data_IF_113574711445
#
_entry.id   IF_113574711445
#
_cell.length_a   1.000
_cell.length_b   1.000
_cell.length_c   1.000
_cell.angle_alpha   90.00
_cell.angle_beta   90.00
_cell.angle_gamma   90.00
#
_symmetry.space_group_name_H-M   'P 1'
#
loop_
_entity.id
_entity.type
_entity.pdbx_description
1 polymer ?
#
# COMPACT_ATOMS: atom_id res chain seq x y z
N UNK A 1 -11.61 -31.21 24.26
CA UNK A 1 -10.29 -30.10 24.66
C UNK A 1 -9.26 -30.06 24.03
N UNK A 2 -9.09 -30.35 22.73
CA UNK A 2 -7.69 -30.53 21.93
C UNK A 2 -7.73 -29.51 21.07
N UNK A 3 -9.03 -28.27 20.61
CA UNK A 3 -9.16 -27.04 19.78
C UNK A 3 -8.35 -26.16 21.10
N UNK A 4 -8.69 -25.96 22.27
CA UNK A 4 -7.87 -24.92 23.07
C UNK A 4 -6.33 -25.35 23.17
N UNK A 5 -6.00 -26.54 23.21
CA UNK A 5 -4.41 -26.64 23.13
C UNK A 5 -3.60 -26.12 21.57
N UNK A 6 -4.43 -26.21 20.72
CA UNK A 6 -3.98 -25.78 19.15
C UNK A 6 -3.66 -24.91 18.88
N UNK A 7 -4.92 -23.44 19.77
CA UNK A 7 -4.92 -22.11 19.29
C UNK A 7 -4.03 -21.29 20.59
N UNK A 8 -3.50 -22.09 21.54
CA UNK A 8 -2.86 -21.56 22.18
C UNK A 8 -1.24 -21.58 22.13
N UNK A 9 -1.38 -22.95 21.00
CA UNK A 9 0.36 -23.02 20.63
C UNK A 9 1.11 -22.33 19.58
N UNK A 10 -0.44 -21.57 18.70
CA UNK A 10 -0.07 -20.81 17.70
C UNK A 10 0.55 -19.26 18.25
N UNK A 11 -0.33 -18.55 19.21
CA UNK A 11 -0.34 -17.78 19.66
C UNK A 11 1.67 -17.45 20.51
N UNK A 12 2.24 -18.67 21.17
CA UNK A 12 3.58 -18.89 21.55
C UNK A 12 4.58 -18.77 20.70
N UNK A 13 4.19 -18.93 19.36
CA UNK A 13 5.40 -18.94 18.31
C UNK A 13 5.52 -17.53 17.69
N UNK A 14 4.23 -16.71 18.29
CA UNK A 14 4.43 -15.22 18.00
C UNK A 14 5.51 -14.02 18.81
N UNK A 15 6.39 -13.85 18.16
CA UNK A 15 6.88 -12.71 19.09
C UNK A 15 6.30 -11.30 19.66
N UNK A 16 5.28 -10.70 18.63
CA UNK A 16 4.69 -9.84 17.83
C UNK A 16 3.14 -10.16 19.16
N UNK A 17 2.87 -8.81 19.95
CA UNK A 17 1.08 -9.21 20.11
C UNK A 17 0.46 -9.59 19.68
N UNK A 18 -0.18 -10.69 19.97
CA UNK A 18 -1.22 -11.42 19.18
C UNK A 18 -1.81 -11.88 20.01
N UNK A 19 -3.35 -12.20 19.99
CA UNK A 19 -4.71 -12.55 20.72
C UNK A 19 -5.97 -13.40 19.49
N UNK A 20 -6.33 -13.59 20.18
CA UNK A 20 -7.55 -14.55 19.68
C UNK A 20 -9.11 -14.00 19.57
N UNK A 21 -9.85 -13.69 19.03
CA UNK A 21 -11.37 -13.17 19.03
C UNK A 21 -12.07 -14.32 19.04
N UNK A 22 -13.18 -14.62 19.48
CA UNK A 22 -14.14 -15.55 19.09
C UNK A 22 -15.47 -14.66 19.54
N UNK A 23 -16.86 -14.74 18.99
CA UNK A 23 -18.07 -14.12 18.98
C UNK A 23 -18.02 -12.47 19.89
N UNK A 24 -16.69 -12.18 18.69
CA UNK A 24 -16.30 -10.45 19.68
C UNK A 24 -15.94 -10.40 20.90
N UNK A 25 -15.36 -11.38 21.12
CA UNK A 25 -14.51 -11.24 22.76
C UNK A 25 -13.03 -11.66 22.36
N UNK A 26 -12.05 -11.26 23.26
CA UNK A 26 -11.06 -11.65 23.55
C UNK A 26 -10.79 -12.68 24.44
N UNK A 27 -10.44 -14.31 23.78
CA UNK A 27 -10.33 -15.01 24.53
C UNK A 27 -8.90 -15.56 24.86
N UNK A 28 -8.11 -15.60 24.28
CA UNK A 28 -6.88 -15.89 24.32
C UNK A 28 -5.52 -14.77 23.93
N UNK A 29 -4.48 -14.73 24.65
CA UNK A 29 -3.62 -13.63 23.84
C UNK A 29 -1.91 -14.19 24.74
N UNK A 30 -1.34 -13.95 23.52
CA UNK A 30 0.45 -14.08 24.71
C UNK A 30 0.97 -12.98 25.28
N UNK A 31 1.66 -13.82 25.68
CA UNK A 31 2.68 -12.76 26.85
C UNK A 31 3.05 -11.28 26.15
N UNK A 32 3.47 -11.12 24.90
CA UNK A 32 3.84 -9.49 24.61
C UNK A 32 2.12 -8.96 23.79
N UNK A 33 0.72 -9.64 24.20
CA UNK A 33 -0.27 -8.64 23.87
C UNK A 33 -0.35 -8.13 25.52
N UNK A 34 -0.38 -9.15 26.36
CA UNK A 34 -0.38 -9.11 27.68
C UNK A 34 0.71 -8.01 28.38
N UNK A 35 1.50 -7.86 27.99
CA UNK A 35 2.82 -6.56 28.68
C UNK A 35 1.73 -5.95 27.75
N UNK A 36 0.99 -5.60 26.51
CA UNK A 36 0.37 -4.97 25.57
C UNK A 36 -0.89 -3.86 26.65
N UNK A 37 -1.23 -4.25 27.95
CA UNK A 37 -2.56 -4.15 28.36
C UNK A 37 -3.90 -4.58 27.82
N UNK A 38 -3.63 -5.63 26.98
CA UNK A 38 -4.99 -6.37 26.54
C UNK A 38 -5.32 -7.46 27.22
N UNK A 39 -6.27 -8.06 27.81
CA UNK A 39 -6.76 -8.76 28.66
C UNK A 39 -8.17 -9.63 28.16
N UNK A 40 -8.41 -10.95 28.54
CA UNK A 40 -9.06 -11.88 27.63
C UNK A 40 -10.45 -11.36 28.25
N UNK A 41 -11.59 -11.29 27.72
CA UNK A 41 -12.97 -10.39 27.82
C UNK A 41 -13.20 -9.14 27.81
N UNK A 42 -12.57 -8.78 27.39
CA UNK A 42 -12.60 -7.50 26.53
C UNK A 42 -13.46 -7.77 25.20
N UNK A 43 -14.92 -6.53 24.52
CA UNK A 43 -14.52 -6.74 23.67
C UNK A 43 -13.54 -5.50 22.46
N UNK A 44 -14.11 -6.83 21.55
CA UNK A 44 -13.14 -6.18 20.14
C UNK A 44 -13.42 -4.55 19.71
N UNK A 45 -14.85 -4.45 19.87
CA UNK A 45 -15.38 -3.08 19.33
C UNK A 45 -15.10 -1.90 19.95
N UNK A 46 -14.20 -2.48 21.44
CA UNK A 46 -14.02 -1.09 21.82
C UNK A 46 -12.56 -1.06 22.08
N UNK A 47 -11.84 -1.34 21.29
CA UNK A 47 -10.65 -1.23 21.29
C UNK A 47 -10.40 -0.90 19.62
N UNK A 48 -11.20 -0.85 18.38
CA UNK A 48 -11.24 -0.71 17.16
C UNK A 48 -11.54 0.29 17.01
N UNK A 49 -10.18 1.25 16.13
CA UNK A 49 -10.03 2.63 15.88
C UNK A 49 -10.35 2.65 13.98
N UNK A 50 -10.58 1.81 13.72
CA UNK A 50 -11.12 1.57 11.91
C UNK A 50 -11.87 0.20 11.56
N UNK A 51 -12.63 -0.10 10.84
CA UNK A 51 -12.91 -0.84 10.68
C UNK A 51 -14.07 -2.13 11.48
N UNK A 52 -14.56 -1.67 12.23
CA UNK A 52 -15.65 -1.95 13.04
C UNK A 52 -16.73 -2.95 12.08
N UNK A 53 -17.20 -2.09 11.23
CA UNK A 53 -18.41 -2.49 9.60
C UNK A 53 -17.56 -3.58 9.18
N UNK A 54 -16.41 -3.63 8.28
CA UNK A 54 -15.18 -3.98 8.06
C UNK A 54 -15.01 -5.45 8.28
N UNK A 55 -14.81 -5.49 9.58
CA UNK A 55 -14.87 -6.31 10.57
C UNK A 55 -15.81 -7.67 10.49
N UNK A 56 -17.00 -6.83 10.64
CA UNK A 56 -18.30 -7.43 11.28
C UNK A 56 -18.69 -8.18 9.63
N UNK A 57 -18.21 -7.20 8.51
CA UNK A 57 -18.69 -8.12 6.79
C UNK A 57 -17.75 -8.89 6.53
N UNK A 58 -16.02 -9.01 7.12
CA UNK A 58 -15.11 -10.00 6.79
C UNK A 58 -15.98 -11.74 6.53
N UNK A 59 -14.99 -12.12 6.05
CA UNK A 59 -15.75 -13.41 5.82
C UNK A 59 -14.31 -14.83 5.30
N UNK A 60 -13.52 -14.11 4.35
CA UNK A 60 -12.24 -14.91 4.37
C UNK A 60 -11.54 -14.07 3.99
N UNK A 61 -9.94 -14.47 3.72
CA UNK A 61 -8.46 -13.45 3.70
C UNK A 61 -7.99 -12.61 4.70
N UNK A 62 -7.08 -11.54 4.07
CA UNK A 62 -7.11 -10.76 5.75
C UNK A 62 -7.20 -9.15 5.55
N UNK A 63 -7.45 -8.90 7.04
CA UNK A 63 -7.79 -7.70 6.93
C UNK A 63 -7.14 -6.70 7.88
N UNK A 64 -6.72 -5.69 7.35
CA UNK A 64 -6.13 -4.75 8.10
C UNK A 64 -6.29 -3.52 8.66
N UNK A 65 -6.28 -3.12 9.87
CA UNK A 65 -7.06 -2.47 10.38
C UNK A 65 -6.50 -2.01 11.93
N UNK A 66 -6.96 -0.43 12.42
CA UNK A 66 -6.21 0.30 13.21
C UNK A 66 -7.13 -0.38 14.64
N UNK A 67 -5.76 -0.79 15.78
CA UNK A 67 -6.80 -0.94 17.13
C UNK A 67 -5.82 0.07 18.18
N UNK A 68 -6.57 0.44 19.32
CA UNK A 68 -5.80 1.17 20.33
C UNK A 68 -5.20 0.08 21.10
N UNK A 69 -3.83 0.61 21.74
CA UNK A 69 -3.06 -0.66 22.81
C UNK A 69 -1.99 0.39 23.36
N UNK A 70 -2.31 -0.13 24.80
CA UNK A 70 -2.02 1.07 25.59
C UNK A 70 -2.25 2.37 25.20
N UNK A 71 -3.09 2.79 25.07
CA UNK A 71 -3.76 4.68 24.66
C UNK A 71 -3.04 4.56 23.26
N UNK A 72 -2.50 4.02 22.84
CA UNK A 72 -2.33 4.34 21.32
C UNK A 72 -2.89 3.48 20.00
N UNK A 73 -2.89 4.56 18.65
CA UNK A 73 -3.42 3.46 17.55
C UNK A 73 -2.03 2.75 17.32
N UNK A 74 -2.77 1.27 16.80
CA UNK A 74 -1.56 0.53 16.40
C UNK A 74 -1.99 -0.68 15.18
N UNK A 75 -1.56 -0.47 13.91
CA UNK A 75 -1.93 -1.58 12.81
C UNK A 75 -1.97 -2.72 13.36
N UNK A 76 -3.12 -3.83 12.74
CA UNK A 76 -3.28 -5.01 13.42
C UNK A 76 -3.65 -5.70 12.14
N UNK A 77 -3.60 -6.72 11.90
CA UNK A 77 -4.00 -7.87 10.98
C UNK A 77 -4.76 -8.80 11.56
N UNK A 78 -6.18 -9.15 11.06
CA UNK A 78 -6.83 -10.32 11.47
C UNK A 78 -6.99 -11.18 10.50
N UNK A 79 -6.67 -12.26 10.41
CA UNK A 79 -7.36 -13.25 10.04
C UNK A 79 -8.03 -14.38 10.43
N UNK A 80 -9.21 -14.83 9.98
CA UNK A 80 -10.33 -15.74 10.27
C UNK A 80 -10.22 -17.35 10.08
N UNK A 81 -9.93 -17.56 11.19
CA UNK A 81 -10.20 -19.36 11.31
C UNK A 81 -10.91 -19.70 11.50
N UNK A 82 -10.95 -21.62 11.58
CA UNK A 82 -12.56 -22.13 11.84
C UNK A 82 -12.90 -22.32 13.04
N UNK A 83 -13.76 -21.13 13.57
CA UNK A 83 -13.78 -20.84 14.33
C UNK A 83 -13.47 -19.87 15.39
N UNK A 84 -12.31 -18.91 15.45
CA UNK A 84 -11.60 -17.89 16.17
C UNK A 84 -10.94 -17.03 14.88
N UNK A 85 -11.17 -15.88 15.03
CA UNK A 85 -10.33 -14.30 14.32
C UNK A 85 -8.73 -14.92 15.21
N UNK A 86 -7.80 -14.39 14.49
CA UNK A 86 -6.32 -14.11 14.91
C UNK A 86 -5.98 -12.70 14.76
N UNK A 87 -6.05 -11.96 15.61
CA UNK A 87 -5.34 -10.79 15.57
C UNK A 87 -4.00 -10.72 16.13
N UNK A 88 -3.04 -9.82 15.28
CA UNK A 88 -1.51 -9.57 15.42
C UNK A 88 -1.37 -8.22 15.12
N UNK A 89 -0.59 -7.58 16.30
CA UNK A 89 -0.57 -5.98 16.36
C UNK A 89 1.35 -6.19 15.67
N UNK A 90 1.22 -4.67 14.89
CA UNK A 90 3.03 -4.62 14.42
C UNK A 90 3.33 -3.82 15.95
N UNK A 91 5.16 -4.48 16.00
CA UNK A 91 5.84 -3.66 17.40
C UNK A 91 6.50 -2.64 17.16
N UNK A 92 7.13 -1.78 17.99
CA UNK A 92 8.22 -0.87 18.35
C UNK A 92 9.26 -1.00 17.74
N UNK A 93 9.59 -2.46 17.44
CA UNK A 93 11.11 -3.24 17.24
C UNK A 93 11.17 -2.99 15.59
N UNK A 94 10.07 -2.52 14.92
CA UNK A 94 10.18 -2.89 13.56
C UNK A 94 10.02 -1.08 13.23
N UNK A 95 9.55 -0.32 14.15
CA UNK A 95 9.58 1.01 13.83
C UNK A 95 10.98 1.34 13.79
N UNK A 96 11.89 1.01 14.66
CA UNK A 96 13.32 1.22 15.13
C UNK A 96 14.28 1.20 13.43
N UNK A 97 13.93 -0.04 13.15
CA UNK A 97 14.30 -0.51 11.80
C UNK A 97 13.80 0.25 10.68
N UNK A 98 12.47 0.71 11.05
CA UNK A 98 12.40 2.14 9.54
C UNK A 98 12.80 3.29 9.39
N UNK A 99 12.75 3.52 11.17
CA UNK A 99 13.59 4.82 11.46
C UNK A 99 15.50 4.72 10.82
N UNK A 100 15.60 3.54 10.82
CA UNK A 100 16.65 3.49 10.77
C UNK A 100 17.57 3.33 9.21
N UNK A 101 16.42 2.76 7.92
CA UNK A 101 16.13 3.09 6.97
C UNK A 101 15.71 4.59 6.26
N UNK A 102 14.83 5.20 6.69
CA UNK A 102 14.48 6.81 6.95
C UNK A 102 15.44 7.67 6.63
N UNK A 103 17.00 7.14 7.63
CA UNK A 103 17.96 7.96 7.79
C UNK A 103 18.75 7.69 6.58
N UNK A 104 18.72 6.31 6.46
CA UNK A 104 20.05 6.17 5.07
C UNK A 104 19.49 6.60 3.67
N UNK A 105 17.92 6.34 3.42
CA UNK A 105 17.51 6.96 2.49
C UNK A 105 17.89 8.80 2.28
N UNK A 106 17.12 9.65 3.83
CA UNK A 106 18.12 10.79 3.23
C UNK A 106 18.93 10.86 2.95
N UNK A 107 20.48 9.87 3.12
CA UNK A 107 21.94 10.10 3.31
C UNK A 107 21.65 9.63 1.61
N UNK A 108 21.07 8.84 0.73
CA UNK A 108 21.36 8.69 -0.47
C UNK A 108 20.39 9.44 -1.46
N UNK A 109 19.65 9.98 -0.80
CA UNK A 109 18.86 11.37 -2.23
C UNK A 109 19.23 11.64 -2.58
N UNK A 110 20.61 12.93 -2.09
CA UNK A 110 21.26 13.56 -2.10
C UNK A 110 22.22 13.25 -3.24
N UNK A 111 22.92 11.89 -3.19
CA UNK A 111 23.59 11.67 -4.12
C UNK A 111 22.97 10.68 -5.48
N UNK A 112 21.86 10.66 -5.29
CA UNK A 112 20.84 10.31 -6.04
C UNK A 112 20.53 11.15 -7.21
N UNK A 113 19.73 12.71 -6.25
CA UNK A 113 19.84 13.70 -7.31
C UNK A 113 20.79 14.66 -8.41
N UNK A 114 21.84 13.93 -7.50
CA UNK A 114 23.08 14.37 -8.34
C UNK A 114 23.32 13.70 -9.36
N UNK A 115 23.48 12.13 -9.79
CA UNK A 115 23.20 11.75 -10.59
C UNK A 115 22.15 11.68 -11.84
N UNK A 116 20.91 11.84 -11.54
CA UNK A 116 19.95 12.49 -11.77
C UNK A 116 20.34 13.69 -12.78
N UNK A 117 20.61 14.77 -11.93
CA UNK A 117 20.96 16.01 -12.73
C UNK A 117 22.10 16.13 -14.32
N UNK A 118 22.79 15.22 -13.50
CA UNK A 118 24.18 15.01 -14.28
C UNK A 118 23.18 14.12 -15.59
N UNK A 119 22.64 13.16 -15.90
CA UNK A 119 22.17 11.96 -16.87
C UNK A 119 20.84 13.26 -17.08
N UNK A 120 20.16 13.87 -16.94
CA UNK A 120 19.11 14.85 -17.71
C UNK A 120 19.78 16.12 -18.07
N UNK A 121 20.95 16.28 -18.08
CA UNK A 121 21.61 17.08 -19.09
C UNK A 121 22.45 16.09 -20.33
N UNK A 122 22.79 14.83 -20.14
CA UNK A 122 23.60 14.46 -21.18
C UNK A 122 22.92 13.61 -21.58
N UNK A 123 21.56 12.84 -21.40
CA UNK A 123 20.59 12.03 -22.17
C UNK A 123 20.61 12.73 -23.48
N UNK A 124 19.37 13.94 -23.16
CA UNK A 124 19.49 14.52 -24.23
C UNK A 124 20.41 14.96 -25.40
N UNK A 125 21.68 15.34 -25.26
CA UNK A 125 23.09 15.33 -26.05
C UNK A 125 23.14 13.90 -26.56
N UNK A 126 23.23 13.12 -25.57
CA UNK A 126 23.57 11.36 -26.19
C UNK A 126 22.28 10.92 -27.18
N UNK A 127 20.76 11.41 -26.74
CA UNK A 127 20.03 11.30 -27.61
C UNK A 127 20.05 11.80 -29.45
N UNK A 128 20.56 12.83 -29.15
CA UNK A 128 20.78 13.29 -30.72
C UNK A 128 21.45 12.30 -31.91
N UNK A 129 22.28 11.03 -31.24
CA UNK A 129 22.84 10.29 -32.17
C UNK A 129 21.64 9.10 -32.50
N UNK A 130 21.17 8.56 -33.58
CA UNK A 130 20.53 7.74 -34.09
C UNK A 130 21.08 6.59 -34.10
N UNK A 131 21.71 6.38 -33.17
CA UNK A 131 21.99 5.01 -32.59
C UNK A 131 21.34 4.32 -31.40
N UNK A 132 20.46 3.03 -32.02
CA UNK A 132 19.28 2.39 -31.12
C UNK A 132 20.11 2.05 -29.99
N UNK A 133 21.39 1.45 -29.78
CA UNK A 133 22.01 0.70 -28.62
C UNK A 133 22.06 1.86 -27.46
N UNK A 134 22.74 3.03 -28.29
CA UNK A 134 22.97 3.91 -26.86
C UNK A 134 21.35 4.56 -26.48
N UNK A 135 20.60 4.68 -27.05
CA UNK A 135 18.90 4.86 -26.55
C UNK A 135 18.23 3.95 -25.58
N UNK A 136 19.02 2.48 -26.06
CA UNK A 136 18.43 1.40 -25.09
C UNK A 136 18.84 1.50 -24.17
N UNK A 137 20.30 1.89 -23.40
CA UNK A 137 21.33 1.69 -22.65
C UNK A 137 20.75 3.01 -21.54
N UNK A 138 20.53 4.20 -22.28
CA UNK A 138 19.70 5.85 -21.52
C UNK A 138 18.98 4.99 -21.14
N UNK A 139 17.61 5.12 -22.12
CA UNK A 139 16.22 4.33 -21.15
C UNK A 139 16.31 3.39 -19.71
N UNK A 140 17.22 2.25 -19.90
CA UNK A 140 17.47 1.43 -18.79
C UNK A 140 18.06 2.44 -17.98
N UNK A 141 19.26 3.26 -17.76
CA UNK A 141 19.73 4.01 -16.76
C UNK A 141 19.04 4.65 -16.23
N UNK A 142 17.87 5.18 -17.12
CA UNK A 142 16.68 6.32 -16.40
C UNK A 142 15.68 5.45 -15.63
N UNK A 143 15.49 4.24 -16.63
CA UNK A 143 14.42 3.31 -15.63
C UNK A 143 15.18 2.88 -13.89
N UNK A 144 16.54 2.61 -13.96
CA UNK A 144 17.35 2.51 -13.20
C UNK A 144 17.19 3.71 -12.40
N UNK A 145 17.48 4.63 -12.59
CA UNK A 145 17.10 6.22 -11.64
C UNK A 145 15.98 6.32 -10.90
N UNK A 146 14.73 6.24 -11.88
CA UNK A 146 13.40 5.79 -10.91
C UNK A 146 13.44 4.85 -10.06
N UNK A 147 13.74 3.91 -10.40
CA UNK A 147 13.62 2.85 -9.73
C UNK A 147 14.46 3.04 -8.51
N UNK A 148 15.31 3.76 -8.01
CA UNK A 148 16.11 4.12 -6.87
C UNK A 148 15.19 5.21 -6.11
N UNK A 149 14.70 6.14 -6.86
CA UNK A 149 14.20 7.45 -6.36
C UNK A 149 12.82 6.17 -5.64
N UNK A 150 12.14 5.98 -6.16
CA UNK A 150 10.94 4.83 -5.52
C UNK A 150 11.58 4.19 -4.14
N UNK A 151 12.61 3.06 -4.38
CA UNK A 151 13.24 2.87 -2.93
C UNK A 151 13.48 3.69 -2.00
N UNK A 152 14.11 4.73 -2.40
CA UNK A 152 14.69 6.19 -1.49
C UNK A 152 13.08 6.39 -0.41
N UNK A 153 12.51 7.09 -1.56
CA UNK A 153 10.99 7.47 -1.27
C UNK A 153 10.16 6.62 -0.03
N UNK A 154 10.22 5.49 -0.72
CA UNK A 154 9.21 4.47 0.22
C UNK A 154 10.39 3.81 1.84
N UNK A 155 11.34 4.46 1.75
CA UNK A 155 12.23 3.99 2.96
C UNK A 155 11.84 5.03 3.53
N UNK A 156 12.35 6.31 3.31
CA UNK A 156 11.85 7.91 3.87
C UNK A 156 10.66 8.06 4.29
N UNK A 157 9.20 7.58 3.79
CA UNK A 157 8.25 7.20 4.05
C UNK A 157 7.47 6.44 5.16
N UNK A 158 8.06 5.36 5.19
CA UNK A 158 7.72 4.26 5.76
C UNK A 158 8.10 4.24 6.90
N UNK A 159 9.12 5.22 7.64
CA UNK A 159 9.04 5.75 9.32
C UNK A 159 8.19 7.28 9.40
N UNK A 160 7.83 7.39 8.35
CA UNK A 160 6.67 8.89 8.44
C UNK A 160 5.31 7.76 8.86
N UNK A 161 5.18 6.94 7.83
CA UNK A 161 3.65 6.22 7.67
C UNK A 161 3.33 5.44 9.51
N UNK A 162 4.40 4.93 9.99
CA UNK A 162 4.61 4.27 11.17
C UNK A 162 4.27 5.19 12.19
N UNK A 163 4.27 6.03 11.85
CA UNK A 163 3.74 7.07 12.91
C UNK A 163 2.11 8.01 12.67
N UNK A 164 1.33 7.70 13.66
CA UNK A 164 0.25 8.73 13.92
C UNK A 164 0.08 10.60 13.35
N UNK A 165 1.26 10.79 12.61
CA UNK A 165 1.69 12.12 11.66
C UNK A 165 0.22 12.89 11.13
N UNK A 166 -0.30 14.00 11.97
CA UNK A 166 -1.15 14.33 11.15
C UNK A 166 -0.97 14.48 9.61
N UNK A 167 -1.38 14.07 8.83
CA UNK A 167 -2.20 14.08 7.19
C UNK A 167 -2.02 15.38 7.05
N UNK A 168 -1.42 15.75 5.43
CA UNK A 168 -2.33 16.96 4.95
C UNK A 168 -3.06 16.96 4.25
N UNK A 169 -4.17 16.65 4.92
CA UNK A 169 -5.60 16.99 4.29
C UNK A 169 -5.90 18.21 4.01
N UNK A 170 -6.60 17.79 2.58
CA UNK A 170 -7.27 19.25 2.21
C UNK A 170 -8.95 18.52 1.47
N UNK A 171 -9.54 19.11 1.38
CA UNK A 171 -10.69 18.67 0.76
C UNK A 171 -10.55 18.97 -1.08
N UNK A 172 -10.91 18.08 -1.41
CA UNK A 172 -10.53 17.62 -3.00
C UNK A 172 -11.51 16.47 -2.99
N UNK A 173 -11.73 16.46 -4.60
CA UNK A 173 -12.62 15.59 -5.37
C UNK A 173 -11.53 14.17 -5.63
N UNK A 174 -12.46 13.42 -4.43
CA UNK A 174 -11.86 11.80 -5.27
C UNK A 174 -11.81 11.37 -6.21
N UNK A 175 -12.84 11.29 -6.70
CA UNK A 175 -13.09 10.87 -8.26
C UNK A 175 -12.54 11.23 -9.10
N UNK A 176 -11.98 12.91 -9.29
CA UNK A 176 -11.24 13.37 -10.12
C UNK A 176 -9.81 12.89 -9.98
N UNK A 177 -9.46 13.04 -8.47
CA UNK A 177 -7.70 12.62 -8.21
C UNK A 177 -7.60 11.06 -8.48
N UNK A 178 -8.67 9.78 -8.07
CA UNK A 178 -8.71 8.61 -8.91
C UNK A 178 -8.48 8.34 -10.39
N UNK A 179 -9.46 9.34 -10.58
CA UNK A 179 -10.14 9.47 -12.30
C UNK A 179 -8.23 9.76 -13.35
N UNK A 180 -7.56 10.66 -12.86
CA UNK A 180 -6.24 11.38 -13.23
C UNK A 180 -5.50 9.88 -12.87
N UNK A 181 -5.45 9.90 -11.89
CA UNK A 181 -4.37 8.40 -11.59
C UNK A 181 -4.28 7.25 -12.23
N UNK A 182 -5.63 6.63 -11.91
CA UNK A 182 -6.31 5.59 -12.80
C UNK A 182 -5.87 5.68 -14.66
N UNK A 183 -6.30 6.91 -15.44
CA UNK A 183 -6.03 7.40 -16.51
C UNK A 183 -4.78 7.25 -16.94
N UNK A 184 -3.78 7.88 -16.60
CA UNK A 184 -2.56 7.74 -16.47
C UNK A 184 -2.06 6.37 -16.38
N UNK A 185 -1.83 5.91 -15.50
CA UNK A 185 -1.77 4.26 -14.68
C UNK A 185 -1.89 3.29 -16.44
N UNK A 186 -3.26 3.48 -16.60
CA UNK A 186 -3.95 2.67 -17.83
C UNK A 186 -3.01 3.23 -19.03
N UNK A 187 -2.75 4.55 -19.54
CA UNK A 187 -2.26 5.08 -20.94
C UNK A 187 -0.54 4.24 -20.51
N UNK A 188 0.51 4.11 -19.20
CA UNK A 188 1.32 3.55 -19.07
C UNK A 188 1.57 2.14 -19.44
N UNK A 189 0.45 1.71 -18.68
CA UNK A 189 0.68 0.15 -18.47
C UNK A 189 0.30 -0.85 -20.08
N UNK A 190 -0.31 0.15 -21.01
CA UNK A 190 -0.50 -0.39 -22.44
C UNK A 190 0.40 -0.87 -22.93
N UNK A 191 1.72 -0.22 -22.90
CA UNK A 191 3.26 -0.39 -23.39
C UNK A 191 3.46 -1.87 -23.00
N UNK A 192 3.41 -2.19 -21.59
CA UNK A 192 3.26 -3.31 -20.91
C UNK A 192 2.71 -4.80 -21.10
N UNK A 193 1.54 -4.55 -22.18
CA UNK A 193 0.64 -5.59 -22.54
C UNK A 193 -0.62 -5.62 -21.62
N UNK A 194 -0.39 -5.07 -20.40
CA UNK A 194 -1.53 -5.25 -19.34
C UNK A 194 -2.70 -3.76 -19.60
N UNK A 195 -3.88 -4.30 -19.49
CA UNK A 195 -5.18 -3.10 -19.33
C UNK A 195 -5.57 -3.39 -18.32
N UNK A 196 -5.82 -1.80 -17.80
CA UNK A 196 -6.15 -1.31 -16.50
C UNK A 196 -7.27 -0.83 -16.66
N UNK A 197 -8.58 -1.33 -16.70
CA UNK A 197 -9.93 -0.67 -16.44
C UNK A 197 -10.68 -0.55 -14.90
N UNK A 198 -10.85 1.13 -15.47
CA UNK A 198 -11.09 1.85 -14.46
C UNK A 198 -12.78 1.77 -13.99
N UNK A 199 -13.64 1.68 -13.37
CA UNK A 199 -15.11 2.43 -13.17
C UNK A 199 -15.06 3.01 -12.15
N UNK A 200 -15.32 4.15 -12.36
CA UNK A 200 -15.38 5.08 -11.14
C UNK A 200 -17.16 5.60 -11.00
N UNK A 201 -17.36 6.41 -9.69
CA UNK A 201 -18.47 6.57 -9.59
C UNK A 201 -19.28 8.14 -10.41
N UNK A 202 -20.14 8.01 -11.19
CA UNK A 202 -21.21 9.03 -11.86
C UNK A 202 -21.40 10.59 -10.95
N UNK A 203 -20.59 10.52 -9.68
CA UNK A 203 -20.74 11.92 -9.19
C UNK A 203 -19.96 12.39 -8.96
N UNK A 204 -18.82 13.50 -8.28
CA UNK A 204 -17.87 13.57 -7.75
C UNK A 204 -18.33 13.47 -6.11
N UNK A 205 -17.00 13.48 -5.77
CA UNK A 205 -17.05 13.40 -3.84
C UNK A 205 -16.34 14.20 -3.63
N UNK A 206 -16.42 15.32 -2.81
CA UNK A 206 -15.48 15.71 -1.86
C UNK A 206 -15.27 15.65 -0.46
N UNK A 207 -13.62 15.40 -0.25
CA UNK A 207 -14.36 14.91 0.92
C UNK A 207 -12.44 15.07 1.58
N UNK A 208 -11.71 15.39 2.53
CA UNK A 208 -10.99 15.63 3.62
C UNK A 208 -9.97 14.52 2.69
N UNK A 209 -8.54 15.27 1.88
CA UNK A 209 -7.67 13.99 1.54
C UNK A 209 -6.49 14.57 1.64
N UNK A 210 -5.74 13.17 2.24
CA UNK A 210 -4.08 13.53 1.80
C UNK A 210 -3.61 12.87 0.69
N UNK A 211 -3.66 14.14 -0.29
CA UNK A 211 -3.41 13.33 -1.75
C UNK A 211 -1.79 12.40 -2.28
N UNK A 212 -0.91 13.07 -1.49
CA UNK A 212 0.24 12.60 -1.39
C UNK A 212 0.28 10.81 -1.03
N UNK A 213 -0.38 10.41 0.23
CA UNK A 213 -0.89 9.02 0.91
C UNK A 213 -1.88 8.34 0.08
N UNK A 214 -3.02 9.38 -0.78
CA UNK A 214 -3.83 8.33 -1.44
C UNK A 214 -3.42 7.35 -2.85
N UNK A 215 -2.41 8.95 -3.38
CA UNK A 215 -1.71 8.47 -4.33
C UNK A 215 -1.27 7.28 -4.55
N UNK A 216 0.17 7.34 -3.16
CA UNK A 216 0.96 6.25 -3.22
C UNK A 216 0.09 4.95 -2.69
N UNK A 217 -0.91 5.35 -1.80
CA UNK A 217 -1.56 3.50 -1.64
C UNK A 217 -1.93 3.01 -3.06
N UNK A 218 -2.85 3.93 -3.62
CA UNK A 218 -3.50 3.55 -5.19
C UNK A 218 -2.03 3.06 -5.79
N UNK A 219 -0.97 3.50 -6.49
CA UNK A 219 0.20 3.16 -7.43
C UNK A 219 0.64 1.70 -6.61
N UNK A 220 0.48 1.93 -5.18
CA UNK A 220 1.26 0.61 -4.87
C UNK A 220 0.18 -0.50 -5.28
N UNK A 221 -1.23 -0.41 -4.91
CA UNK A 221 -2.18 -1.52 -4.80
C UNK A 221 -1.99 -1.82 -7.08
N UNK A 222 -1.88 -0.89 -7.33
CA UNK A 222 -1.69 -1.28 -9.04
C UNK A 222 -0.52 -1.72 -9.54
N UNK A 223 0.78 -1.56 -8.67
CA UNK A 223 2.09 -1.92 -9.05
C UNK A 223 2.28 -3.54 -8.67
N UNK A 224 1.58 -4.01 -8.01
CA UNK A 224 1.35 -5.44 -7.07
C UNK A 224 0.22 -5.80 -7.84
N UNK A 225 -0.72 -5.44 -8.69
CA UNK A 225 -1.67 -6.07 -9.18
C UNK A 225 -1.33 -6.50 -10.90
N UNK A 226 -0.14 -5.50 -11.05
CA UNK A 226 0.49 -5.77 -12.39
C UNK A 226 1.60 -6.96 -12.05
N UNK A 227 2.07 -6.45 -11.30
CA UNK A 227 3.60 -7.79 -10.67
C UNK A 227 3.15 -9.14 -10.55
N UNK A 228 2.07 -9.30 -10.09
CA UNK A 228 1.44 -11.07 -9.96
C UNK A 228 -0.14 -11.15 -11.01
N UNK A 229 0.30 -10.35 -12.17
CA UNK A 229 -0.47 -10.86 -13.61
C UNK A 229 0.52 -11.00 -14.63
N UNK A 230 -0.23 -12.02 -15.35
CA UNK A 230 0.63 -12.64 -16.30
C UNK A 230 0.21 -11.40 -17.62
N UNK A 231 1.46 -11.46 -18.16
CA UNK A 231 1.44 -10.48 -19.46
C UNK A 231 0.16 -10.55 -20.57
N UNK A 232 -0.76 -9.92 -20.68
CA UNK A 232 -1.75 -9.83 -21.63
C UNK A 232 -3.39 -9.57 -20.77
N UNK A 233 -2.90 -10.01 -19.71
CA UNK A 233 -4.28 -9.93 -18.55
C UNK A 233 -4.69 -8.55 -18.58
N UNK A 234 -5.94 -8.65 -17.87
CA UNK A 234 -6.72 -7.34 -17.81
C UNK A 234 -6.72 -7.22 -15.82
N UNK A 235 -6.75 -6.25 -15.66
CA UNK A 235 -6.70 -5.96 -14.00
C UNK A 235 -8.07 -4.58 -13.95
N UNK A 236 -8.97 -4.94 -12.89
CA UNK A 236 -10.08 -4.02 -13.26
C UNK A 236 -10.12 -3.41 -11.97
N UNK A 237 -10.09 -1.91 -11.81
CA UNK A 237 -10.88 -0.62 -9.85
C UNK A 237 -12.09 -0.78 -10.11
N UNK A 238 -12.29 -0.91 -9.01
CA UNK A 238 -13.93 0.10 -9.15
C UNK A 238 -13.59 0.98 -7.82
N UNK A 239 -14.50 2.24 -8.05
CA UNK A 239 -14.67 2.68 -6.32
C UNK A 239 -16.22 3.08 -6.71
N UNK A 240 -17.27 2.29 -5.34
CA UNK A 240 -18.09 2.62 -4.88
C UNK A 240 -18.27 2.77 -3.47
N UNK A 241 -19.65 3.52 -3.15
CA UNK A 241 -19.47 3.91 -2.43
C UNK A 241 -20.80 3.39 -1.41
N UNK A 242 -20.69 3.18 -0.07
CA UNK A 242 -21.85 2.70 0.84
C UNK A 242 -22.07 3.84 2.15
N UNK A 243 -23.41 4.59 2.16
CA UNK A 243 -22.69 5.10 3.24
C UNK A 243 -22.47 6.17 3.82
N UNK A 244 -21.09 6.40 4.30
CA UNK A 244 -20.08 7.39 4.96
C UNK A 244 -18.91 6.20 4.18
N UNK A 245 -18.68 5.03 3.70
CA UNK A 245 -17.49 4.67 3.19
C UNK A 245 -17.30 4.89 1.98
N UNK A 246 -16.05 4.80 1.09
CA UNK A 246 -15.65 4.80 -0.26
C UNK A 246 -14.59 3.34 -0.08
N UNK A 247 -15.28 2.22 -0.86
CA UNK A 247 -14.48 1.29 -1.42
C UNK A 247 -13.47 1.18 -2.69
N UNK A 248 -12.21 1.37 -2.83
CA UNK A 248 -11.58 1.52 -3.91
C UNK A 248 -11.09 -0.13 -4.11
N UNK A 249 -11.75 -0.92 -4.90
CA UNK A 249 -11.15 -2.45 -5.12
C UNK A 249 -10.64 -2.63 -6.69
N UNK A 250 -9.55 -3.44 -6.16
CA UNK A 250 -8.50 -3.38 -7.78
C UNK A 250 -8.64 -4.94 -7.29
N UNK A 251 -8.53 -5.80 -8.48
CA UNK A 251 -8.64 -7.36 -9.00
C UNK A 251 -7.79 -7.44 -9.45
N UNK A 252 -6.97 -8.55 -9.91
CA UNK A 252 -6.16 -8.85 -10.84
C UNK A 252 -6.99 -9.69 -11.17
N UNK A 253 -6.02 -10.77 -12.31
CA UNK A 253 -6.21 -11.95 -13.12
C UNK A 253 -5.16 -13.07 -12.54
N UNK A 254 -4.21 -12.69 -12.12
CA UNK A 254 -3.22 -13.51 -12.28
C UNK A 254 -3.54 -14.83 -11.65
N UNK A 255 -2.37 -15.64 -11.17
CA UNK A 255 -2.43 -16.71 -10.88
C UNK A 255 -2.98 -17.12 -9.03
N UNK A 256 -3.46 -15.78 -8.76
CA UNK A 256 -3.62 -15.32 -7.49
C UNK A 256 -2.31 -16.09 -6.18
N UNK A 257 -2.31 -16.13 -5.32
CA UNK A 257 -1.80 -16.43 -4.39
C UNK A 257 -1.98 -18.03 -4.00
N UNK A 258 -1.03 -18.98 -3.95
CA UNK A 258 -1.50 -20.41 -4.02
C UNK A 258 -2.17 -20.43 -3.14
N UNK A 259 -2.89 -21.49 -2.41
CA UNK A 259 -3.44 -22.29 -1.45
C UNK A 259 -2.83 -22.63 -0.19
N UNK A 260 -1.71 -22.85 -0.53
CA UNK A 260 -0.80 -23.25 0.57
C UNK A 260 0.47 -22.08 0.76
N UNK A 261 0.57 -21.04 0.19
CA UNK A 261 1.24 -19.73 0.66
C UNK A 261 0.15 -18.86 1.01
N UNK A 262 -1.51 -18.93 1.08
CA UNK A 262 -2.75 -17.97 1.58
C UNK A 262 -2.36 -18.09 2.95
N UNK A 263 -1.69 -19.16 3.91
CA UNK A 263 -1.64 -18.66 5.33
C UNK A 263 -0.13 -17.89 5.78
N UNK A 264 0.69 -18.17 4.52
CA UNK A 264 2.30 -17.93 4.70
C UNK A 264 2.75 -16.63 3.79
N UNK A 265 1.80 -16.13 3.38
CA UNK A 265 2.01 -14.63 2.46
C UNK A 265 2.72 -13.42 3.50
N UNK A 266 2.05 -13.92 4.49
CA UNK A 266 2.34 -12.66 5.93
C UNK A 266 3.48 -12.81 6.82
N UNK A 267 3.81 -14.23 6.68
CA UNK A 267 5.34 -13.69 6.78
C UNK A 267 6.52 -13.64 6.20
N UNK A 268 5.93 -13.86 4.67
CA UNK A 268 7.07 -13.26 3.79
C UNK A 268 6.92 -11.82 3.73
N UNK A 269 5.74 -10.94 3.57
CA UNK A 269 5.56 -9.52 3.61
C UNK A 269 6.38 -9.12 4.87
N UNK A 270 6.53 -9.82 6.12
CA UNK A 270 7.10 -9.55 7.22
C UNK A 270 8.49 -9.94 7.18
N UNK A 271 9.11 -10.50 6.38
CA UNK A 271 10.05 -11.29 6.29
C UNK A 271 11.10 -9.94 5.27
N UNK A 272 12.11 -9.60 5.85
CA UNK A 272 13.65 -9.57 4.62
C UNK A 272 13.37 -10.70 3.45
N UNK A 273 13.27 -9.59 2.32
CA UNK A 273 13.20 -10.23 0.97
C UNK A 273 14.55 -11.44 1.21
N UNK A 274 14.06 -12.52 1.14
CA UNK A 274 14.68 -13.64 0.83
C UNK A 274 15.42 -13.57 -1.08
N UNK A 275 16.19 -13.22 -0.96
CA UNK A 275 17.00 -12.93 -2.07
C UNK A 275 16.82 -14.18 -3.64
N UNK A 276 15.43 -15.09 -3.45
CA UNK A 276 15.34 -15.79 -4.46
C UNK A 276 13.96 -15.50 -5.76
N UNK A 277 13.27 -14.92 -5.90
CA UNK A 277 12.16 -14.20 -6.45
C UNK A 277 12.39 -12.60 -6.17
N UNK A 278 12.44 -12.19 -7.74
CA UNK A 278 12.64 -10.89 -8.20
C UNK A 278 11.52 -9.39 -8.05
N UNK A 279 10.70 -10.30 -8.12
CA UNK A 279 9.20 -9.26 -7.89
C UNK A 279 9.00 -8.66 -6.25
N UNK A 280 9.46 -9.40 -5.41
CA UNK A 280 9.18 -8.72 -4.19
C UNK A 280 10.51 -7.75 -3.91
N UNK A 281 9.87 -6.44 -3.81
CA UNK A 281 10.59 -5.33 -3.26
C UNK A 281 10.95 -5.67 -1.96
N UNK A 282 11.30 -4.59 -1.38
CA UNK A 282 11.62 -3.73 0.27
C UNK A 282 10.41 -4.25 1.29
N UNK A 283 9.24 -4.66 0.38
CA UNK A 283 8.08 -4.74 1.60
C UNK A 283 7.38 -3.99 2.34
N UNK A 284 7.67 -2.96 1.76
CA UNK A 284 7.43 -1.51 2.33
C UNK A 284 5.93 -1.36 1.66
N UNK A 285 5.37 -1.81 0.45
CA UNK A 285 4.50 -1.27 -0.37
C UNK A 285 3.00 -1.47 0.56
N UNK A 286 2.66 -2.71 1.18
CA UNK A 286 1.11 -3.37 2.32
C UNK A 286 1.29 -2.03 3.26
N UNK A 287 2.92 -1.74 4.04
CA UNK A 287 2.66 -0.57 4.98
C UNK A 287 2.03 1.16 3.98
N UNK A 288 2.55 0.93 3.05
CA UNK A 288 1.82 2.48 2.33
C UNK A 288 0.23 2.19 1.72
N UNK A 289 -0.31 1.27 1.57
CA UNK A 289 -1.49 0.61 1.28
C UNK A 289 -2.53 1.49 2.44
N UNK A 290 -1.98 0.18 3.63
CA UNK A 290 -2.61 0.30 4.65
C UNK A 290 -2.39 2.08 5.87
N UNK A 291 -1.34 2.31 5.36
CA UNK A 291 -1.22 3.69 6.40
C UNK A 291 -2.06 4.87 5.20
N UNK A 292 -2.56 4.69 4.38
CA UNK A 292 -2.95 5.19 3.11
C UNK A 292 -4.73 5.60 3.92
N UNK A 293 -4.84 4.02 4.30
CA UNK A 293 -6.18 3.49 4.18
C UNK A 293 -6.44 4.49 5.58
N UNK A 294 -5.71 3.84 6.58
CA UNK A 294 -5.72 3.90 8.37
C UNK A 294 -5.76 5.91 8.45
N UNK A 295 -5.14 6.72 7.39
CA UNK A 295 -5.14 8.20 7.68
C UNK A 295 -6.27 8.77 7.26
N UNK A 296 -6.91 7.90 6.33
CA UNK A 296 -8.37 8.41 5.78
C UNK A 296 -9.41 7.54 6.75
N UNK A 297 -9.24 6.93 8.03
CA UNK A 297 -9.87 6.45 8.77
C UNK A 297 -10.90 4.88 7.72
N UNK A 298 -10.21 4.29 7.23
CA UNK A 298 -10.57 3.20 6.20
C UNK A 298 -9.85 1.79 6.67
N UNK A 299 -10.00 1.04 5.89
CA UNK A 299 -8.54 -0.33 6.35
C UNK A 299 -8.32 -1.48 4.85
N UNK A 300 -8.15 -2.07 4.61
CA UNK A 300 -7.79 -2.77 3.79
C UNK A 300 -7.92 -4.35 3.55
N UNK A 301 -8.47 -4.79 3.37
CA UNK A 301 -8.84 -6.19 2.90
C UNK A 301 -8.54 -6.72 1.33
N UNK A 302 -7.80 -8.13 1.79
CA UNK A 302 -7.26 -8.75 0.56
C UNK A 302 -7.97 -9.96 0.83
N UNK A 303 -8.63 -10.51 0.08
CA UNK A 303 -9.42 -11.52 -0.15
C UNK A 303 -9.06 -11.92 -1.81
N UNK A 304 -9.84 -13.25 -2.08
CA UNK A 304 -9.61 -14.22 -3.51
C UNK A 304 -10.89 -14.48 -3.67
N UNK A 305 -11.41 -13.77 -5.32
CA UNK A 305 -12.69 -13.65 -5.58
C UNK A 305 -12.91 -15.30 -6.14
N UNK A 306 -13.93 -15.59 -6.59
CA UNK A 306 -14.14 -17.13 -7.26
C UNK A 306 -13.63 -16.49 -8.91
N UNK A 307 -12.59 -17.67 -8.52
CA UNK A 307 -11.93 -17.36 -9.87
C UNK A 307 -10.42 -17.18 -9.47
N UNK A 308 -9.11 -17.60 -10.00
CA UNK A 308 -7.87 -17.14 -9.74
C UNK A 308 -7.88 -15.38 -9.56
N UNK A 309 -6.79 -15.42 -9.18
CA UNK A 309 -6.54 -14.13 -8.92
C UNK A 309 -6.22 -13.26 -7.38
N UNK A 310 -5.99 -12.55 -7.09
CA UNK A 310 -6.11 -11.46 -5.70
C UNK A 310 -7.02 -10.08 -6.00
N UNK A 311 -7.66 -10.05 -4.81
CA UNK A 311 -8.66 -8.41 -4.67
C UNK A 311 -8.59 -7.68 -3.63
N UNK A 312 -7.46 -6.59 -3.46
CA UNK A 312 -7.85 -5.87 -2.56
C UNK A 312 -8.48 -4.67 -2.42
N UNK A 313 -9.35 -4.25 -1.76
CA UNK A 313 -10.12 -2.92 -0.93
C UNK A 313 -9.69 -2.68 -0.15
N UNK A 314 -9.43 -1.18 -0.83
CA UNK A 314 -9.27 -0.53 0.84
C UNK A 314 -10.25 0.66 0.80
N UNK A 315 -10.86 0.81 1.95
CA UNK A 315 -12.13 1.56 2.28
C UNK A 315 -11.13 3.12 3.12
N UNK A 316 -12.38 3.94 2.72
CA UNK A 316 -11.52 5.50 3.08
C UNK A 316 -13.35 5.84 3.63
N UNK A 317 -13.02 6.59 4.33
CA UNK A 317 -13.74 7.64 5.56
C UNK A 317 -14.51 8.69 4.36
N UNK A 318 -15.95 9.20 4.58
CA UNK A 318 -16.05 10.50 4.10
C UNK A 318 -16.21 11.36 4.67
N UNK A 319 -15.34 11.86 4.76
CA UNK A 319 -14.72 12.94 5.85
C UNK A 319 -14.88 14.19 4.65
N UNK A 320 -16.41 14.88 5.30
CA UNK A 320 -16.44 16.45 4.64
C UNK A 320 -16.49 17.43 5.46
N UNK A 321 -15.84 18.32 5.49
CA UNK A 321 -15.90 19.45 6.62
C UNK A 321 -17.20 20.60 5.96
N UNK A 322 -17.70 20.90 7.35
CA UNK A 322 -19.11 21.78 7.32
C UNK A 322 -18.22 23.22 7.19
N UNK A 323 -17.55 24.01 6.17
CA UNK A 323 -17.00 25.18 6.22
C UNK A 323 -17.28 25.92 4.87
N UNK A 324 -17.51 27.23 4.42
CA UNK A 324 -16.92 27.73 2.97
C UNK A 324 -16.18 27.72 2.50
N UNK A 325 -15.98 27.05 1.22
CA UNK A 325 -14.32 27.02 0.65
C UNK A 325 -13.67 27.93 -0.08
N UNK A 326 -12.49 28.15 0.76
CA UNK A 326 -11.06 29.20 -0.11
C UNK A 326 -10.52 27.67 -1.48
N UNK A 327 -10.79 27.75 -2.35
CA UNK A 327 -9.81 26.96 -2.94
C UNK A 327 -8.31 27.22 -3.28
N UNK A 328 -7.63 26.82 -2.10
CA UNK A 328 -6.18 26.35 -1.98
C UNK A 328 -5.60 26.32 -3.15
N UNK A 329 -4.95 27.17 -3.93
CA UNK A 329 -3.97 26.75 -5.28
C UNK A 329 -2.44 26.50 -4.28
N UNK A 330 -2.74 25.93 -3.55
CA UNK A 330 -1.15 25.50 -2.98
C UNK A 330 -0.80 23.95 -3.80
N UNK A 331 0.20 24.17 -4.73
CA UNK A 331 1.00 23.24 -5.14
C UNK A 331 1.69 22.43 -4.09
N UNK A 332 1.37 21.33 -3.45
CA UNK A 332 2.14 20.75 -2.87
C UNK A 332 3.61 20.78 -3.09
N UNK A 333 4.74 20.81 -2.49
CA UNK A 333 6.05 19.96 -2.40
C UNK A 333 5.64 18.68 -2.98
N UNK A 334 6.21 18.35 -4.08
CA UNK A 334 6.23 17.27 -5.37
C UNK A 334 7.28 16.30 -4.93
N UNK A 335 7.08 15.40 -4.44
CA UNK A 335 7.98 14.10 -3.80
C UNK A 335 8.44 13.59 -5.41
N UNK A 336 7.89 13.32 -6.42
CA UNK A 336 8.60 13.55 -7.63
C UNK A 336 9.60 14.33 -8.01
N UNK A 337 9.39 15.47 -7.55
CA UNK A 337 10.57 16.55 -7.96
C UNK A 337 10.12 17.13 -9.36
N UNK A 338 8.64 17.30 -9.47
CA UNK A 338 8.55 18.05 -10.76
C UNK A 338 8.28 16.73 -11.85
N UNK A 339 8.55 15.49 -11.45
CA UNK A 339 8.40 14.23 -12.82
C UNK A 339 6.89 13.18 -12.10
N UNK A 340 6.91 12.49 -13.11
CA UNK A 340 5.20 11.56 -13.46
C UNK A 340 5.86 10.63 -12.05
N UNK A 341 4.73 11.35 -11.26
CA UNK A 341 4.72 10.18 -9.89
C UNK A 341 3.84 8.86 -10.65
N UNK A 342 3.25 8.82 -11.44
CA UNK A 342 2.96 7.06 -12.08
C UNK A 342 4.64 6.15 -12.77
N UNK A 343 5.14 7.46 -13.51
CA UNK A 343 6.56 7.26 -14.05
C UNK A 343 7.63 6.73 -12.81
N UNK A 344 7.60 7.35 -11.62
CA UNK A 344 8.46 6.74 -10.20
C UNK A 344 7.64 5.70 -9.64
N UNK A 345 6.13 5.82 -9.37
CA UNK A 345 5.96 4.56 -8.50
C UNK A 345 5.37 3.57 -9.21
N UNK A 346 5.70 3.36 -11.00
CA UNK A 346 5.23 1.81 -11.55
C UNK A 346 6.92 1.50 -12.25
N UNK A 347 7.63 2.29 -11.97
CA UNK A 347 9.46 1.91 -12.36
C UNK A 347 9.61 0.50 -12.48
N UNK A 348 8.88 -0.45 -11.39
CA UNK A 348 9.03 -1.80 -11.42
C UNK A 348 8.82 -2.78 -12.79
N UNK A 349 7.52 -2.33 -13.22
CA UNK A 349 7.08 -2.78 -14.03
C UNK A 349 6.78 -2.28 -15.55
N UNK A 350 6.56 -1.06 -15.46
CA UNK A 350 7.10 -0.14 -16.66
C UNK A 350 8.34 -0.27 -17.74
N UNK A 351 8.38 -1.02 -18.83
CA UNK A 351 9.18 -1.26 -20.22
C UNK A 351 10.46 -0.04 -19.95
N UNK A 352 11.21 0.01 -20.34
CA UNK A 352 12.50 0.63 -20.28
C UNK A 352 12.06 2.33 -21.36
N UNK A 353 11.89 1.36 -22.45
CA UNK A 353 11.42 2.71 -23.59
C UNK A 353 10.52 3.89 -23.05
N UNK A 354 9.63 3.76 -22.27
CA UNK A 354 8.83 4.97 -21.47
C UNK A 354 9.58 6.05 -21.08
N UNK A 355 11.31 5.59 -20.41
CA UNK A 355 12.30 5.96 -19.85
C UNK A 355 12.99 6.90 -20.44
N UNK A 356 12.83 7.32 -21.77
CA UNK A 356 13.73 7.99 -22.66
C UNK A 356 13.63 9.73 -22.50
N UNK A 357 14.35 10.19 -22.82
CA UNK A 357 14.67 11.77 -22.42
C UNK A 357 13.56 12.51 -22.77
N UNK A 358 12.69 12.02 -24.12
CA UNK A 358 11.61 12.95 -24.68
C UNK A 358 10.31 12.37 -23.81
N UNK A 359 10.16 11.34 -22.93
CA UNK A 359 9.02 11.00 -22.16
C UNK A 359 9.15 10.82 -20.75
N UNK A 360 10.41 12.18 -19.92
CA UNK A 360 10.68 11.50 -18.97
C UNK A 360 10.48 13.66 -18.00
N UNK A 361 10.24 14.66 -18.82
CA UNK A 361 10.05 15.82 -18.81
C UNK A 361 9.02 16.36 -18.91
#
# INVERSE_FOLDING_TARGET
MERKESNTGILNLLVQPAFTVQDGVIVQLNEAAQKAMLAPGMQISDILVTGDQEYKDFRDGCLYLTLTVADRPCSATVHRMDGFDLFTVEQDTEQAELQAMALAAQELRLPLSNVMAVADQLFPVADQGDNPVVQEQISRINRGLFQMLRMISNMSDAYQYSRPAAGKFTVQDITNILGEIFSESAQLLEHGSIKLHFTNLNRSILCLIDREKLERGVHNIISNAVKFSEKGSDIYAQLTCSGQMLYLTIRDSGSGIQQEHRGNIHNRFRRVPGLEDSRFGIGLGMLMIHAAAAAHGGTVLIDHPEGCGTRITMTLQLRQENGDFVKTTAMPVDYAGERSHSLIELSDVLPAELYQASNIN
#
